data_IF_050416156119
#
_entry.id   IF_050416156119
#
_cell.length_a   1.000
_cell.length_b   1.000
_cell.length_c   1.000
_cell.angle_alpha   90.00
_cell.angle_beta   90.00
_cell.angle_gamma   90.00
#
_symmetry.space_group_name_H-M   'P 1'
#
loop_
_entity.id
_entity.type
_entity.pdbx_description
1 polymer ?
#
# COMPACT_ATOMS: atom_id res chain seq x y z
N UNK A 1 14.72 50.87 -15.63
CA UNK A 1 13.81 49.97 -16.50
C UNK A 1 13.61 48.76 -15.89
N UNK A 2 12.33 48.13 -15.79
CA UNK A 2 11.52 47.17 -15.39
C UNK A 2 11.04 46.72 -16.62
N UNK A 3 11.30 45.05 -17.06
CA UNK A 3 10.38 44.40 -17.68
C UNK A 3 9.60 43.83 -16.56
N UNK A 4 8.28 44.21 -15.62
CA UNK A 4 7.15 43.56 -15.29
C UNK A 4 5.98 43.51 -16.37
N UNK A 5 5.40 42.18 -16.46
CA UNK A 5 4.67 41.82 -16.80
C UNK A 5 4.66 40.40 -17.66
N UNK A 6 4.97 39.48 -17.14
CA UNK A 6 4.39 38.04 -17.43
C UNK A 6 2.68 38.23 -17.62
N UNK A 7 2.35 37.78 -19.40
CA UNK A 7 1.25 37.16 -19.53
C UNK A 7 0.18 37.10 -18.86
N UNK A 8 -0.46 37.88 -18.02
CA UNK A 8 -1.97 37.56 -16.84
C UNK A 8 -2.98 36.52 -18.32
N UNK A 9 -2.39 36.11 -19.10
CA UNK A 9 -3.90 35.28 -19.67
C UNK A 9 -4.32 34.07 -19.63
N UNK A 10 -3.56 32.60 -18.74
CA UNK A 10 -3.94 31.64 -18.62
C UNK A 10 -3.92 31.26 -17.21
N UNK A 11 -3.42 32.43 -16.17
CA UNK A 11 -2.28 31.77 -15.05
C UNK A 11 -3.61 32.52 -13.69
N UNK A 12 -4.49 32.85 -13.54
CA UNK A 12 -5.60 33.21 -12.67
C UNK A 12 -6.76 32.46 -12.66
N UNK A 13 -6.64 31.62 -13.16
CA UNK A 13 -8.46 30.94 -13.67
C UNK A 13 -8.53 29.38 -12.72
N UNK A 14 -7.46 28.55 -12.05
CA UNK A 14 -7.11 27.36 -11.43
C UNK A 14 -7.60 27.39 -10.37
N UNK A 15 -9.53 27.06 -9.95
CA UNK A 15 -9.62 27.22 -8.44
C UNK A 15 -9.72 25.72 -8.53
N UNK A 16 -8.59 24.81 -7.69
CA UNK A 16 -9.15 23.69 -7.16
C UNK A 16 -10.03 23.84 -5.90
N UNK A 17 -11.76 23.10 -6.35
CA UNK A 17 -12.58 22.70 -5.19
C UNK A 17 -12.65 21.30 -4.36
N UNK A 18 -11.49 21.55 -3.19
CA UNK A 18 -11.31 20.67 -2.38
C UNK A 18 -12.25 20.79 -0.84
N UNK A 19 -13.71 20.05 -1.43
CA UNK A 19 -14.58 20.45 -0.14
C UNK A 19 -15.34 22.08 0.10
N UNK A 20 -16.15 22.01 -0.98
CA UNK A 20 -17.44 23.20 0.10
C UNK A 20 -16.41 24.32 0.61
N UNK A 21 -15.82 24.56 0.90
CA UNK A 21 -14.23 25.69 1.17
C UNK A 21 -13.73 25.69 -0.02
N UNK A 22 -13.84 26.96 -1.10
CA UNK A 22 -12.50 27.71 -2.15
C UNK A 22 -11.34 27.94 -0.86
N UNK A 23 -10.78 27.02 -1.32
CA UNK A 23 -9.36 27.44 -0.68
C UNK A 23 -8.66 27.73 -1.96
N UNK A 24 -8.12 29.02 -2.32
CA UNK A 24 -7.37 29.53 -2.90
C UNK A 24 -6.61 29.59 -2.59
N UNK A 25 -5.72 28.97 -4.02
CA UNK A 25 -4.56 28.38 -4.62
C UNK A 25 -3.71 29.75 -4.04
N UNK A 26 -2.67 29.11 -3.04
CA UNK A 26 -1.46 29.99 -2.73
C UNK A 26 -1.12 31.03 -4.14
N UNK A 27 -1.26 32.58 -4.00
CA UNK A 27 -0.68 33.45 -5.19
C UNK A 27 0.28 33.09 -5.05
N UNK A 28 1.05 33.21 -6.36
CA UNK A 28 1.95 33.31 -7.38
C UNK A 28 2.97 33.42 -7.01
N UNK A 29 3.93 34.50 -5.93
CA UNK A 29 4.69 35.31 -5.74
C UNK A 29 5.86 34.60 -5.17
N UNK A 30 6.22 33.54 -5.02
CA UNK A 30 7.53 32.94 -4.85
C UNK A 30 8.25 31.66 -5.73
N UNK A 31 8.59 31.84 -5.90
CA UNK A 31 9.61 31.24 -7.25
C UNK A 31 9.54 31.47 -8.84
N UNK A 32 10.07 32.64 -8.91
CA UNK A 32 11.04 32.77 -10.02
C UNK A 32 12.38 33.54 -10.26
N UNK A 33 13.18 32.29 -9.46
CA UNK A 33 14.61 32.19 -9.15
C UNK A 33 15.23 31.02 -9.32
N UNK A 34 15.83 30.50 -10.68
CA UNK A 34 17.23 29.96 -11.40
C UNK A 34 16.83 28.44 -10.95
N UNK A 35 16.49 27.69 -12.58
CA UNK A 35 17.60 26.62 -12.91
C UNK A 35 17.07 26.80 -14.26
N UNK A 36 18.28 26.61 -15.51
CA UNK A 36 18.21 25.95 -16.27
C UNK A 36 17.29 24.42 -16.44
N UNK A 37 16.17 24.05 -16.42
CA UNK A 37 15.84 23.02 -16.28
C UNK A 37 14.75 22.41 -18.04
N UNK A 38 15.75 21.21 -18.27
CA UNK A 38 15.54 20.94 -19.26
C UNK A 38 13.30 20.45 -19.55
N UNK A 39 13.13 20.29 -20.61
CA UNK A 39 11.52 20.64 -20.77
C UNK A 39 10.98 19.24 -20.19
N UNK A 40 10.04 19.01 -18.77
CA UNK A 40 9.90 18.36 -18.04
C UNK A 40 8.65 17.75 -18.55
N UNK A 41 8.19 17.36 -19.56
CA UNK A 41 7.37 16.71 -19.96
C UNK A 41 7.48 16.76 -21.69
N UNK A 42 7.46 14.84 -22.23
CA UNK A 42 7.54 14.49 -23.33
C UNK A 42 6.43 14.59 -24.11
N UNK A 43 5.76 13.69 -23.56
CA UNK A 43 3.99 13.34 -24.28
C UNK A 43 3.13 13.62 -23.12
N UNK A 44 3.01 14.44 -22.41
CA UNK A 44 1.76 15.06 -21.53
C UNK A 44 0.33 14.55 -21.63
N UNK A 45 -0.07 13.55 -20.78
CA UNK A 45 -1.80 13.38 -20.93
C UNK A 45 -2.82 12.98 -19.86
N UNK A 46 -3.47 13.78 -19.95
CA UNK A 46 -5.00 13.26 -18.63
C UNK A 46 -4.87 12.34 -18.77
N UNK A 47 -5.02 12.36 -17.15
CA UNK A 47 -4.77 10.10 -16.64
C UNK A 47 -6.16 10.19 -17.07
N UNK A 48 -6.39 8.96 -17.65
CA UNK A 48 -7.30 8.75 -18.61
C UNK A 48 -8.31 7.89 -16.83
N UNK A 49 -8.14 7.96 -15.82
CA UNK A 49 -8.98 7.78 -14.68
C UNK A 49 -9.93 8.75 -14.56
N UNK A 50 -9.85 10.23 -14.85
CA UNK A 50 -10.69 11.26 -14.86
C UNK A 50 -11.55 11.84 -16.19
N UNK A 51 -13.12 11.40 -15.58
CA UNK A 51 -13.37 12.33 -17.02
C UNK A 51 -13.62 13.50 -17.08
N UNK A 52 -13.47 14.45 -18.12
CA UNK A 52 -13.39 15.55 -18.69
C UNK A 52 -14.46 15.71 -19.13
N UNK A 53 -15.41 17.03 -18.61
CA UNK A 53 -16.67 17.64 -19.08
C UNK A 53 -16.73 19.29 -18.49
N UNK A 54 -17.51 19.38 -19.37
CA UNK A 54 -18.14 21.43 -19.35
C UNK A 54 -19.22 20.91 -18.28
N UNK A 55 -19.16 21.99 -17.46
CA UNK A 55 -20.61 22.16 -16.33
C UNK A 55 -21.28 23.29 -17.19
N UNK A 56 -20.72 24.53 -17.42
CA UNK A 56 -21.19 25.46 -18.57
C UNK A 56 -20.10 26.40 -19.42
N UNK A 57 -20.59 27.53 -20.04
CA UNK A 57 -19.05 28.10 -21.24
C UNK A 57 -18.31 28.26 -20.36
N UNK A 58 -17.83 28.98 -19.12
CA UNK A 58 -16.84 29.21 -18.68
C UNK A 58 -16.29 28.40 -17.86
N UNK A 59 -16.47 27.37 -17.39
CA UNK A 59 -16.47 26.28 -16.39
C UNK A 59 -16.24 24.53 -16.95
N UNK A 60 -15.25 24.35 -16.31
CA UNK A 60 -15.32 22.13 -16.44
C UNK A 60 -14.13 21.90 -15.57
N UNK A 61 -14.97 20.52 -15.31
CA UNK A 61 -14.18 19.39 -14.56
C UNK A 61 -13.27 18.42 -15.19
N UNK A 62 -11.77 18.46 -14.42
CA UNK A 62 -11.37 17.00 -14.41
C UNK A 62 -12.04 16.16 -13.36
N UNK A 63 -12.26 14.82 -13.47
CA UNK A 63 -13.02 14.15 -12.24
C UNK A 63 -14.21 14.49 -11.87
N UNK A 64 -15.06 13.52 -11.46
CA UNK A 64 -16.19 13.31 -10.87
C UNK A 64 -16.50 13.64 -9.27
N UNK A 65 -15.23 13.35 -8.68
CA UNK A 65 -15.12 12.46 -7.17
C UNK A 65 -15.09 13.83 -6.32
N UNK A 66 -15.79 14.13 -4.95
CA UNK A 66 -15.50 15.06 -4.19
C UNK A 66 -14.17 14.71 -3.53
N UNK A 67 -13.83 16.02 -3.58
CA UNK A 67 -12.13 16.03 -2.67
C UNK A 67 -11.42 15.56 -3.62
N UNK A 68 -10.89 15.32 -5.03
CA UNK A 68 -10.23 15.10 -6.11
C UNK A 68 -10.21 15.64 -7.62
N UNK A 69 -11.65 16.35 -7.48
CA UNK A 69 -12.23 16.76 -8.62
C UNK A 69 -11.34 18.16 -8.87
N UNK A 70 -10.63 17.96 -10.08
CA UNK A 70 -10.44 20.03 -10.15
C UNK A 70 -11.11 20.51 -11.18
N UNK A 71 -11.78 21.79 -10.61
CA UNK A 71 -12.06 22.75 -11.33
C UNK A 71 -11.55 23.69 -12.00
N UNK A 72 -11.84 24.03 -13.14
CA UNK A 72 -11.07 25.02 -13.70
C UNK A 72 -12.23 25.84 -14.57
N UNK A 73 -11.87 27.14 -14.61
CA UNK A 73 -12.52 28.38 -15.09
C UNK A 73 -11.90 28.77 -15.96
N UNK A 74 -12.45 29.08 -17.32
CA UNK A 74 -11.97 29.16 -18.68
C UNK A 74 -13.25 30.13 -19.61
N UNK A 75 -12.44 31.32 -19.79
CA UNK A 75 -13.69 32.47 -20.38
C UNK A 75 -13.29 32.24 -22.01
N UNK A 76 -12.14 31.54 -22.51
CA UNK A 76 -11.59 31.99 -23.35
C UNK A 76 -11.53 30.42 -24.43
N UNK A 77 -12.08 29.04 -23.37
CA UNK A 77 -12.17 28.42 -23.92
C UNK A 77 -10.64 27.70 -24.59
N UNK A 78 -9.65 28.49 -23.50
CA UNK A 78 -8.04 27.49 -24.11
C UNK A 78 -7.27 26.66 -23.04
N UNK A 79 -8.19 26.61 -21.44
CA UNK A 79 -7.74 25.40 -20.68
C UNK A 79 -8.72 24.26 -21.04
N UNK A 80 -9.52 24.50 -21.99
CA UNK A 80 -10.74 22.95 -22.30
C UNK A 80 -9.63 22.61 -24.13
N UNK A 81 -9.55 23.65 -24.64
CA UNK A 81 -8.83 23.54 -25.67
C UNK A 81 -7.36 22.83 -25.32
N UNK A 82 -6.47 22.73 -24.93
CA UNK A 82 -5.12 22.33 -24.27
C UNK A 82 -5.33 20.88 -23.70
N UNK A 83 -6.64 20.75 -22.66
CA UNK A 83 -6.91 19.38 -22.05
C UNK A 83 -7.44 18.27 -23.11
N UNK A 84 -8.03 18.63 -23.94
CA UNK A 84 -8.46 18.05 -24.94
C UNK A 84 -7.20 17.17 -25.43
N UNK A 85 -6.52 18.14 -25.86
CA UNK A 85 -5.17 17.26 -26.74
C UNK A 85 -4.03 17.07 -26.02
N UNK A 86 -4.14 16.97 -24.64
CA UNK A 86 -3.33 16.35 -23.65
C UNK A 86 -3.22 14.81 -23.54
N UNK A 87 -3.16 14.15 -24.64
CA UNK A 87 -3.91 12.36 -25.15
C UNK A 87 -2.21 11.99 -25.12
N UNK A 88 -1.32 12.16 -24.80
CA UNK A 88 0.12 11.66 -24.83
C UNK A 88 0.86 11.77 -26.15
N UNK A 89 0.07 12.55 -26.87
CA UNK A 89 1.33 12.98 -27.84
C UNK A 89 2.33 13.98 -27.53
N UNK A 90 3.42 14.34 -28.42
CA UNK A 90 4.60 15.07 -28.35
C UNK A 90 4.49 16.46 -27.30
N UNK A 91 4.96 17.09 -26.77
CA UNK A 91 5.06 18.18 -26.31
C UNK A 91 5.05 19.48 -27.27
N UNK A 92 5.62 19.36 -28.40
CA UNK A 92 6.17 20.38 -29.22
C UNK A 92 4.62 20.29 -30.10
N UNK A 93 4.29 18.82 -30.68
CA UNK A 93 2.59 18.80 -31.09
C UNK A 93 1.75 19.30 -30.25
N UNK A 94 1.96 19.73 -28.96
CA UNK A 94 0.87 20.35 -28.19
C UNK A 94 0.79 21.62 -28.57
N UNK A 95 2.12 22.43 -28.24
CA UNK A 95 2.66 23.63 -28.20
C UNK A 95 2.16 24.44 -29.84
N UNK A 96 2.52 23.69 -31.21
CA UNK A 96 2.14 23.91 -32.14
C UNK A 96 0.82 24.22 -32.55
N UNK A 97 -0.31 23.09 -32.03
CA UNK A 97 -1.70 23.08 -32.49
C UNK A 97 -2.37 24.67 -31.22
N UNK A 98 -1.60 24.36 -30.16
CA UNK A 98 -2.18 25.82 -29.37
C UNK A 98 -2.18 26.96 -30.07
N UNK A 99 -0.52 27.19 -30.47
CA UNK A 99 -0.21 28.29 -31.04
C UNK A 99 -0.82 28.68 -31.96
N UNK A 100 -0.68 27.69 -33.13
CA UNK A 100 -1.83 27.75 -34.33
C UNK A 100 -3.42 28.39 -34.20
N UNK A 101 -3.86 27.93 -33.16
CA UNK A 101 -5.53 28.21 -32.37
C UNK A 101 -5.25 29.37 -31.57
N UNK A 102 -4.48 29.51 -30.94
CA UNK A 102 -4.80 30.88 -30.38
C UNK A 102 -3.23 31.86 -30.34
N UNK A 103 -2.75 32.59 -31.28
CA UNK A 103 -1.97 33.27 -31.78
C UNK A 103 -1.11 34.15 -30.55
N UNK A 104 -2.16 34.67 -29.82
CA UNK A 104 -2.12 35.48 -28.44
C UNK A 104 -1.31 34.66 -27.52
N UNK A 105 -1.36 33.75 -27.02
CA UNK A 105 -0.24 32.86 -26.72
C UNK A 105 1.01 32.41 -26.55
N UNK A 106 1.92 32.35 -25.80
CA UNK A 106 3.54 31.85 -25.90
C UNK A 106 3.62 30.68 -25.55
N UNK A 107 4.75 29.65 -25.78
CA UNK A 107 4.72 28.75 -25.23
C UNK A 107 5.48 28.31 -24.11
N UNK A 108 5.60 29.57 -23.35
CA UNK A 108 5.53 29.68 -21.70
C UNK A 108 3.95 29.34 -21.35
N UNK A 109 3.35 30.29 -21.80
CA UNK A 109 1.67 30.23 -21.23
C UNK A 109 0.83 28.60 -21.25
N UNK A 110 1.72 27.85 -22.55
CA UNK A 110 0.79 26.85 -22.59
C UNK A 110 2.11 25.57 -21.91
N UNK A 111 2.99 25.83 -21.88
CA UNK A 111 4.19 24.85 -20.80
C UNK A 111 3.57 24.88 -19.26
N UNK A 112 3.30 26.15 -19.16
CA UNK A 112 2.99 26.91 -17.39
C UNK A 112 1.52 26.37 -16.93
N UNK A 113 1.04 26.72 -17.95
CA UNK A 113 -0.72 25.50 -18.00
C UNK A 113 -0.70 24.13 -17.94
N UNK A 114 0.49 23.49 -18.03
CA UNK A 114 0.42 22.01 -18.20
C UNK A 114 0.79 21.81 -16.73
N UNK A 115 1.69 22.43 -16.92
CA UNK A 115 2.37 22.74 -15.14
C UNK A 115 1.64 23.07 -13.97
N UNK A 116 0.51 23.41 -14.54
CA UNK A 116 -0.89 23.56 -13.22
C UNK A 116 -1.76 22.57 -13.05
N UNK A 117 -1.90 21.85 -14.28
CA UNK A 117 -2.30 20.84 -14.29
C UNK A 117 -1.71 19.59 -13.50
N UNK A 118 -0.17 19.12 -13.49
CA UNK A 118 0.68 18.18 -12.94
C UNK A 118 0.28 18.51 -11.56
N UNK A 119 0.63 20.01 -10.90
CA UNK A 119 0.51 20.54 -9.72
C UNK A 119 -1.04 20.21 -9.51
N UNK A 120 -2.03 19.95 -9.91
CA UNK A 120 -3.70 19.52 -9.68
C UNK A 120 -3.26 18.33 -9.58
N UNK A 121 -2.43 17.69 -10.75
CA UNK A 121 -2.07 15.88 -10.06
C UNK A 121 -3.11 15.06 -11.30
N UNK A 122 -3.39 15.75 -12.13
CA UNK A 122 -4.67 15.25 -13.31
C UNK A 122 -3.83 15.32 -14.66
N UNK A 123 -2.96 15.30 -14.93
CA UNK A 123 -1.81 14.55 -15.56
C UNK A 123 -0.49 13.80 -15.82
N UNK A 124 -0.18 12.93 -16.57
CA UNK A 124 1.08 12.10 -16.42
C UNK A 124 1.34 12.03 -17.67
N UNK A 125 2.64 10.82 -18.13
CA UNK A 125 3.20 11.07 -19.13
C UNK A 125 3.00 9.98 -20.17
N UNK A 126 2.76 9.71 -21.22
CA UNK A 126 1.76 8.74 -22.25
C UNK A 126 2.55 8.00 -22.26
N UNK A 127 3.11 6.80 -21.05
CA UNK A 127 3.26 5.52 -20.96
C UNK A 127 2.47 4.69 -21.70
N UNK A 128 3.23 3.39 -22.47
CA UNK A 128 2.29 2.30 -23.62
C UNK A 128 2.01 1.60 -22.58
N UNK A 129 0.84 1.29 -21.77
CA UNK A 129 0.23 -0.08 -21.16
C UNK A 129 0.78 -0.95 -21.69
N UNK A 130 0.34 -1.30 -22.80
CA UNK A 130 0.25 -2.81 -23.80
C UNK A 130 2.08 -3.51 -22.92
N UNK A 131 2.86 -3.01 -22.82
CA UNK A 131 4.19 -3.59 -22.50
C UNK A 131 3.78 -4.34 -20.93
N UNK A 132 2.24 -4.44 -20.42
CA UNK A 132 2.02 -5.12 -19.19
C UNK A 132 0.60 -5.96 -19.40
N UNK A 133 0.37 -7.36 -19.07
CA UNK A 133 -0.58 -7.75 -19.19
C UNK A 133 -2.07 -7.42 -19.06
N UNK A 134 -3.06 -7.09 -20.10
CA UNK A 134 -4.40 -6.31 -19.55
C UNK A 134 -4.91 -6.63 -18.38
N UNK A 135 -4.64 -8.14 -17.52
CA UNK A 135 -5.35 -8.56 -16.19
C UNK A 135 -4.89 -7.10 -15.15
N UNK A 136 -3.74 -6.26 -15.22
CA UNK A 136 -3.22 -5.49 -14.67
C UNK A 136 -3.65 -4.44 -14.91
N UNK A 137 -4.57 -4.00 -15.92
CA UNK A 137 -4.63 -2.47 -16.20
C UNK A 137 -5.17 -1.78 -14.90
N UNK A 138 -6.70 -2.30 -14.51
CA UNK A 138 -7.40 -1.82 -13.66
C UNK A 138 -6.20 -1.34 -12.29
N UNK A 139 -5.40 -2.57 -12.02
CA UNK A 139 -4.46 -1.60 -11.04
C UNK A 139 -3.00 -0.38 -11.40
N UNK A 140 -3.10 -0.44 -12.68
CA UNK A 140 -1.93 0.26 -13.05
C UNK A 140 -3.04 1.55 -12.72
N UNK A 141 -4.53 2.13 -13.43
CA UNK A 141 -5.34 3.48 -13.69
C UNK A 141 -5.44 3.38 -12.02
N UNK A 142 -5.70 2.75 -11.43
CA UNK A 142 -5.69 2.43 -9.50
C UNK A 142 -4.19 3.48 -9.18
N UNK A 143 -3.24 2.84 -9.47
CA UNK A 143 -2.44 3.31 -8.99
C UNK A 143 -1.72 4.95 -9.76
N UNK A 144 -1.93 5.28 -10.94
CA UNK A 144 -2.39 6.30 -11.19
C UNK A 144 -2.64 7.44 -10.44
N UNK A 145 -3.65 7.01 -10.13
CA UNK A 145 -4.45 8.37 -9.14
C UNK A 145 -3.21 9.30 -7.91
N UNK A 146 -2.18 8.13 -7.64
CA UNK A 146 -1.86 8.65 -6.52
C UNK A 146 -0.22 9.12 -6.85
N UNK A 147 0.46 9.19 -8.32
CA UNK A 147 1.15 9.76 -9.09
C UNK A 147 1.00 11.14 -9.53
N UNK A 148 2.34 11.75 -9.46
CA UNK A 148 2.71 12.87 -10.46
C UNK A 148 3.30 12.21 -11.86
N UNK A 149 3.70 13.30 -12.70
CA UNK A 149 3.77 13.09 -14.02
C UNK A 149 5.15 12.54 -14.19
N UNK A 150 6.03 12.54 -12.93
CA UNK A 150 7.34 12.15 -12.53
C UNK A 150 7.10 10.44 -12.42
N UNK A 151 6.10 9.90 -11.88
CA UNK A 151 5.84 8.82 -11.82
C UNK A 151 5.46 7.57 -12.71
N UNK A 152 5.89 6.56 -12.88
CA UNK A 152 5.07 5.73 -13.81
C UNK A 152 4.42 4.58 -13.18
N UNK A 153 3.12 4.64 -12.97
CA UNK A 153 2.16 3.51 -12.75
C UNK A 153 2.38 2.21 -13.30
N UNK A 154 2.66 1.91 -14.63
CA UNK A 154 3.25 0.65 -14.75
C UNK A 154 4.42 -0.32 -14.03
N UNK A 155 5.33 0.98 -13.50
CA UNK A 155 6.78 0.43 -13.20
C UNK A 155 6.09 -0.10 -11.49
N UNK A 156 4.99 0.81 -11.12
CA UNK A 156 4.40 0.26 -9.81
C UNK A 156 4.31 -1.12 -9.87
N UNK A 157 2.80 -1.66 -10.73
CA UNK A 157 3.01 -3.24 -11.43
C UNK A 157 4.28 -4.11 -11.98
N UNK A 158 5.46 -3.52 -12.09
CA UNK A 158 6.17 -4.19 -12.83
C UNK A 158 6.99 -5.04 -11.22
N UNK A 159 7.31 -3.62 -10.77
CA UNK A 159 7.43 -4.19 -8.92
C UNK A 159 7.01 -4.70 -8.69
N UNK A 160 5.58 -5.16 -8.51
CA UNK A 160 4.60 -6.10 -8.04
C UNK A 160 4.92 -7.31 -8.86
N UNK A 161 5.12 -7.48 -10.18
CA UNK A 161 5.22 -8.73 -10.78
C UNK A 161 6.59 -9.51 -10.38
N UNK A 162 7.68 -8.52 -9.93
CA UNK A 162 8.95 -9.32 -9.64
C UNK A 162 9.45 -9.78 -8.05
N UNK A 163 8.41 -9.03 -7.13
CA UNK A 163 8.08 -9.46 -6.02
C UNK A 163 8.08 -11.35 -5.73
N UNK A 164 8.82 -11.37 -5.23
CA UNK A 164 8.79 -13.08 -4.10
C UNK A 164 8.09 -12.36 -2.70
N UNK A 165 6.58 -12.78 -2.22
CA UNK A 165 6.25 -13.20 -1.64
C UNK A 165 6.01 -14.39 -0.56
N UNK A 166 6.52 -14.03 0.94
CA UNK A 166 6.57 -15.52 1.73
C UNK A 166 5.48 -15.15 2.51
N UNK A 167 4.37 -16.32 2.61
CA UNK A 167 2.85 -16.05 3.33
C UNK A 167 2.90 -17.34 4.23
N UNK A 168 3.00 -16.70 5.60
CA UNK A 168 2.80 -17.20 6.60
C UNK A 168 1.52 -17.75 7.54
N UNK A 169 1.21 -18.80 7.20
CA UNK A 169 -0.09 -19.72 7.72
C UNK A 169 -1.49 -18.99 6.92
N UNK A 170 -2.24 -20.25 6.52
CA UNK A 170 -3.15 -20.10 5.07
C UNK A 170 -4.76 -20.66 6.48
N UNK A 171 -4.68 -19.96 7.73
CA UNK A 171 -5.72 -19.95 7.98
C UNK A 171 -7.26 -18.88 7.48
N UNK A 172 -7.68 -17.99 8.32
CA UNK A 172 -8.86 -17.24 8.01
C UNK A 172 -8.37 -15.87 7.15
N UNK A 173 -7.32 -15.92 7.66
CA UNK A 173 -6.56 -14.64 6.96
C UNK A 173 -5.80 -15.28 5.42
N UNK A 174 -4.72 -15.74 5.64
CA UNK A 174 -4.14 -16.26 4.97
C UNK A 174 -4.54 -16.75 3.65
N UNK A 175 -6.12 -17.32 3.22
CA UNK A 175 -6.09 -18.26 2.06
C UNK A 175 -7.35 -16.73 1.77
N UNK A 176 -7.71 -15.69 2.24
CA UNK A 176 -7.77 -14.89 1.82
C UNK A 176 -6.74 -13.77 0.79
N UNK A 177 -6.04 -14.00 1.77
CA UNK A 177 -4.80 -13.02 1.38
C UNK A 177 -3.97 -13.28 0.16
N UNK A 178 -4.13 -14.81 -0.10
CA UNK A 178 -3.99 -15.62 -1.45
C UNK A 178 -4.44 -14.93 -2.71
N UNK A 179 -5.96 -14.98 -2.70
CA UNK A 179 -6.84 -14.53 -3.58
C UNK A 179 -6.40 -13.23 -4.00
N UNK A 180 -6.12 -12.54 -3.21
CA UNK A 180 -5.84 -10.67 -2.96
C UNK A 180 -4.15 -11.01 -4.38
N UNK A 181 -3.52 -11.59 -3.65
CA UNK A 181 -2.46 -11.55 -4.52
C UNK A 181 -2.38 -12.34 -5.57
N UNK A 182 -3.43 -12.88 -5.86
CA UNK A 182 -3.60 -13.70 -7.42
C UNK A 182 -3.80 -12.75 -8.11
N UNK A 183 -4.43 -11.96 -8.10
CA UNK A 183 -5.14 -10.76 -8.71
C UNK A 183 -4.20 -9.25 -8.73
N UNK A 184 -2.94 -9.58 -8.24
CA UNK A 184 -2.29 -8.30 -7.78
C UNK A 184 -0.88 -8.96 -8.78
N UNK A 185 -0.60 -10.45 -8.92
CA UNK A 185 0.55 -11.13 -9.51
C UNK A 185 1.59 -10.79 -9.24
N UNK A 186 2.30 -11.12 -7.86
CA UNK A 186 3.79 -11.38 -7.66
C UNK A 186 4.61 -12.57 -8.47
N UNK A 187 5.62 -12.52 -8.57
CA UNK A 187 6.79 -13.46 -9.34
C UNK A 187 6.27 -14.58 -9.08
N UNK A 188 6.21 -14.78 -7.24
CA UNK A 188 6.58 -15.69 -6.57
C UNK A 188 5.99 -15.85 -5.01
N UNK A 189 5.40 -16.58 -5.10
CA UNK A 189 4.62 -16.85 -3.46
C UNK A 189 5.10 -18.31 -3.07
N UNK A 190 5.50 -17.90 -1.74
CA UNK A 190 6.03 -19.28 -1.00
C UNK A 190 5.00 -18.97 0.31
N UNK A 191 4.25 -20.35 0.37
CA UNK A 191 3.87 -20.84 1.38
C UNK A 191 3.49 -21.55 2.49
N UNK A 192 3.73 -21.12 4.14
CA UNK A 192 3.88 -21.72 5.07
C UNK A 192 2.77 -22.09 5.42
N UNK A 193 2.18 -23.44 5.55
CA UNK A 193 1.35 -23.77 6.37
C UNK A 193 0.94 -25.34 6.87
N UNK A 194 0.83 -25.71 7.76
CA UNK A 194 0.52 -27.51 7.99
C UNK A 194 -0.40 -28.00 8.37
N UNK A 195 -1.33 -27.30 8.20
CA UNK A 195 -2.94 -27.70 8.48
C UNK A 195 -3.60 -28.61 7.34
N UNK A 196 -4.73 -29.24 7.32
CA UNK A 196 -5.71 -29.83 6.67
C UNK A 196 -7.01 -29.19 6.75
N UNK A 197 -7.78 -29.27 5.23
CA UNK A 197 -8.74 -28.55 5.63
C UNK A 197 -9.89 -28.84 6.28
N UNK A 198 -10.51 -28.59 7.37
CA UNK A 198 -11.77 -28.73 8.20
C UNK A 198 -12.90 -27.65 7.42
N UNK A 199 -14.19 -29.10 7.54
CA UNK A 199 -15.89 -28.33 7.45
C UNK A 199 -15.82 -27.12 8.22
N UNK A 200 -15.53 -26.67 9.29
CA UNK A 200 -15.17 -25.63 10.17
C UNK A 200 -14.48 -24.71 9.36
N UNK A 201 -13.34 -24.34 8.75
CA UNK A 201 -12.85 -24.08 7.98
C UNK A 201 -13.51 -23.23 6.80
N UNK A 202 -14.70 -23.76 6.18
CA UNK A 202 -15.37 -22.99 4.76
C UNK A 202 -16.22 -22.41 5.12
N UNK A 203 -16.87 -22.12 6.49
CA UNK A 203 -17.44 -20.30 6.79
C UNK A 203 -17.19 -19.43 6.65
N UNK A 204 -14.94 -18.86 6.49
CA UNK A 204 -14.27 -17.89 6.31
C UNK A 204 -12.81 -18.38 5.15
N UNK A 205 -12.71 -18.87 4.60
CA UNK A 205 -11.80 -19.31 4.16
C UNK A 205 -11.95 -19.98 2.84
N UNK A 206 -12.08 -18.89 1.97
CA UNK A 206 -13.39 -19.34 0.50
C UNK A 206 -12.17 -19.52 -0.53
N UNK A 207 -10.84 -19.98 -0.20
CA UNK A 207 -9.95 -20.46 -1.32
C UNK A 207 -10.50 -22.19 -1.34
N UNK A 208 -11.19 -22.52 -0.18
CA UNK A 208 -11.06 -24.00 -0.36
C UNK A 208 -12.88 -24.34 -0.20
N UNK A 209 -12.87 -25.62 -0.96
CA UNK A 209 -14.48 -26.46 -1.31
C UNK A 209 -15.10 -27.48 -0.67
N UNK A 210 -16.23 -27.80 -0.42
CA UNK A 210 -16.40 -28.58 0.36
C UNK A 210 -15.40 -30.38 -0.48
N UNK A 211 -15.33 -30.48 -1.45
CA UNK A 211 -14.47 -31.83 -1.83
C UNK A 211 -13.26 -31.77 -1.35
N UNK A 212 -12.29 -30.55 -0.99
CA UNK A 212 -11.15 -30.60 -0.27
C UNK A 212 -11.37 -30.57 0.98
N UNK A 213 -12.23 -31.03 1.96
CA UNK A 213 -12.38 -31.70 2.70
C UNK A 213 -11.16 -32.88 3.60
N UNK A 214 -10.04 -32.78 4.31
CA UNK A 214 -9.04 -33.40 4.38
C UNK A 214 -8.16 -33.36 3.34
N UNK A 215 -7.45 -32.43 2.89
CA UNK A 215 -6.48 -32.65 2.32
C UNK A 215 -5.95 -31.33 2.33
N UNK A 216 -4.47 -31.58 2.68
CA UNK A 216 -3.58 -30.50 3.28
C UNK A 216 -3.78 -29.10 2.38
N UNK A 217 -3.99 -27.83 3.42
CA UNK A 217 -4.62 -26.30 2.65
C UNK A 217 -3.29 -26.26 1.92
N UNK A 218 -1.98 -26.13 2.38
CA UNK A 218 -0.57 -25.98 1.04
C UNK A 218 -1.04 -26.78 -0.47
N UNK A 219 -1.76 -27.37 -0.31
CA UNK A 219 -2.05 -28.52 -1.53
C UNK A 219 -3.02 -27.62 -2.34
N UNK A 220 -4.14 -27.30 -1.70
CA UNK A 220 -5.22 -26.83 -2.36
C UNK A 220 -4.85 -25.16 -2.70
N UNK A 221 -4.13 -24.51 -1.83
CA UNK A 221 -3.69 -23.46 -2.43
C UNK A 221 -2.54 -23.10 -3.64
N UNK A 222 -2.29 -23.97 -3.73
CA UNK A 222 -0.93 -24.20 -4.93
C UNK A 222 -1.99 -24.18 -6.25
N UNK A 223 -2.89 -25.35 -6.12
CA UNK A 223 -4.05 -25.39 -7.03
C UNK A 223 -4.84 -24.72 -7.61
N UNK A 224 -5.22 -23.68 -6.61
CA UNK A 224 -6.12 -22.56 -6.81
C UNK A 224 -5.51 -21.42 -7.31
N UNK A 225 -4.46 -21.01 -6.78
CA UNK A 225 -3.36 -19.88 -7.40
C UNK A 225 -2.80 -19.82 -8.82
N UNK A 226 -1.96 -21.74 -8.89
CA UNK A 226 -2.01 -21.85 -10.28
C UNK A 226 -3.18 -21.83 -11.62
N UNK A 227 -4.60 -22.04 -10.79
CA UNK A 227 -5.78 -21.66 -11.33
C UNK A 227 -5.97 -20.29 -11.88
N UNK A 228 -6.05 -19.44 -10.81
CA UNK A 228 -6.56 -18.03 -10.90
C UNK A 228 -5.21 -16.82 -11.40
N UNK A 229 -4.29 -17.60 -11.69
CA UNK A 229 -2.80 -16.78 -12.01
C UNK A 229 -2.08 -17.87 -12.56
N UNK A 230 -1.55 -18.22 -13.95
CA UNK A 230 -0.82 -19.14 -13.89
C UNK A 230 0.75 -18.61 -14.22
N UNK A 231 1.17 -17.54 -14.51
CA UNK A 231 2.66 -16.35 -13.91
C UNK A 231 2.83 -16.46 -12.63
N UNK A 232 2.23 -16.65 -11.73
CA UNK A 232 2.98 -16.71 -10.05
C UNK A 232 3.61 -18.06 -9.94
N UNK A 233 4.92 -18.29 -9.69
CA UNK A 233 5.28 -19.52 -9.13
C UNK A 233 4.79 -19.83 -7.33
N UNK A 234 4.21 -20.47 -7.41
CA UNK A 234 3.55 -21.15 -6.06
C UNK A 234 4.54 -22.46 -5.40
N UNK A 235 5.39 -21.66 -4.31
CA UNK A 235 5.93 -22.86 -3.36
C UNK A 235 5.36 -22.87 -2.52
N UNK A 236 5.34 -24.03 -1.96
CA UNK A 236 4.65 -24.66 -1.06
C UNK A 236 5.29 -25.15 0.61
N UNK A 237 5.07 -25.65 1.37
CA UNK A 237 5.79 -25.63 2.73
C UNK A 237 5.12 -26.21 3.79
N UNK A 238 4.75 -27.54 3.83
CA UNK A 238 3.84 -28.30 5.00
C UNK A 238 4.59 -28.68 6.00
N UNK A 239 5.11 -27.50 6.86
CA UNK A 239 5.70 -26.89 7.85
C UNK A 239 4.94 -26.51 8.78
N UNK A 240 5.43 -26.67 10.25
CA UNK A 240 4.82 -25.91 11.49
C UNK A 240 5.70 -25.25 11.95
N UNK A 241 6.02 -23.84 12.56
CA UNK A 241 6.98 -23.41 12.27
C UNK A 241 7.10 -23.35 13.88
N UNK A 242 7.93 -23.51 14.78
CA UNK A 242 8.68 -23.87 15.98
C UNK A 242 9.15 -22.53 16.74
N UNK A 243 10.65 -22.73 15.57
CA UNK A 243 11.68 -21.70 16.05
C UNK A 243 12.19 -21.09 14.58
N UNK A 244 13.09 -20.16 15.34
CA UNK A 244 13.85 -19.65 14.14
C UNK A 244 14.54 -19.71 12.63
N UNK A 245 15.17 -20.92 13.07
CA UNK A 245 15.84 -21.82 12.33
C UNK A 245 14.62 -22.35 11.27
N UNK A 246 13.63 -22.52 11.95
CA UNK A 246 12.41 -23.22 10.51
C UNK A 246 12.45 -22.16 9.54
N UNK A 247 12.16 -20.78 10.04
CA UNK A 247 12.20 -20.05 9.04
C UNK A 247 13.35 -19.27 8.63
N UNK A 248 14.70 -19.40 8.45
CA UNK A 248 15.82 -18.92 8.06
C UNK A 248 15.84 -19.32 6.63
N UNK A 249 15.45 -20.76 6.15
CA UNK A 249 15.95 -21.04 4.52
C UNK A 249 15.08 -20.60 4.01
N UNK A 250 13.46 -20.24 4.57
CA UNK A 250 12.67 -19.74 3.47
C UNK A 250 12.44 -18.56 3.33
N UNK A 251 13.19 -17.41 3.74
CA UNK A 251 13.51 -15.94 4.32
C UNK A 251 14.28 -16.33 2.76
N UNK A 252 15.29 -17.12 2.23
CA UNK A 252 16.08 -16.66 0.73
C UNK A 252 15.21 -16.27 -0.22
N UNK A 253 16.02 -15.01 -0.89
CA UNK A 253 15.16 -14.63 -2.37
C UNK A 253 13.88 -14.27 -2.03
N UNK A 254 13.47 -13.77 -0.49
CA UNK A 254 12.17 -13.32 -0.35
C UNK A 254 12.18 -11.62 -0.07
N UNK A 255 10.88 -10.80 -0.77
CA UNK A 255 11.29 -9.26 -0.73
C UNK A 255 10.35 -8.85 0.20
N UNK A 256 9.79 -9.65 0.82
CA UNK A 256 8.25 -9.50 1.89
C UNK A 256 8.10 -10.66 2.79
N UNK A 257 7.38 -10.15 3.65
CA UNK A 257 6.67 -11.27 4.03
C UNK A 257 5.45 -10.98 4.69
N UNK A 258 4.81 -11.33 4.88
CA UNK A 258 2.98 -11.42 5.74
C UNK A 258 3.32 -12.76 6.36
N UNK A 259 3.09 -12.08 7.69
CA UNK A 259 2.56 -13.25 9.05
C UNK A 259 1.39 -13.06 9.45
N UNK A 260 0.08 -14.49 9.28
CA UNK A 260 -1.20 -13.92 10.24
C UNK A 260 -0.86 -15.24 10.88
N UNK A 261 -0.10 -16.14 11.12
CA UNK A 261 -0.38 -17.02 11.84
C UNK A 261 -0.61 -16.38 13.35
N UNK A 262 -1.82 -16.83 14.05
CA UNK A 262 -1.61 -16.83 15.41
C UNK A 262 -1.56 -18.00 16.45
N UNK A 263 -1.36 -18.98 16.17
CA UNK A 263 -0.60 -19.86 16.79
C UNK A 263 1.08 -20.36 17.07
N UNK A 264 1.92 -20.62 17.99
CA UNK A 264 1.24 -20.47 19.45
C UNK A 264 1.44 -18.51 20.02
N UNK A 265 -0.17 -17.71 20.47
CA UNK A 265 -0.25 -16.64 20.98
C UNK A 265 0.95 -16.15 20.95
N UNK A 266 1.19 -15.22 20.99
CA UNK A 266 2.80 -13.95 21.13
C UNK A 266 4.30 -14.87 20.96
N UNK A 267 4.15 -16.00 20.81
CA UNK A 267 5.60 -16.45 20.44
C UNK A 267 5.71 -16.55 19.14
N UNK A 268 4.48 -16.95 18.40
CA UNK A 268 4.79 -17.19 16.79
C UNK A 268 5.38 -15.73 16.41
N UNK A 269 4.84 -14.85 16.47
CA UNK A 269 5.11 -13.08 16.40
C UNK A 269 6.35 -12.42 16.61
N UNK A 270 7.06 -13.45 17.90
CA UNK A 270 8.21 -12.80 18.08
C UNK A 270 8.95 -14.03 17.07
N UNK A 271 9.17 -15.02 17.40
CA UNK A 271 9.68 -15.89 16.89
C UNK A 271 10.24 -14.97 14.79
N UNK A 272 8.90 -15.10 14.26
CA UNK A 272 8.69 -14.40 13.15
C UNK A 272 9.82 -13.03 12.68
N UNK A 273 9.45 -12.26 13.94
CA UNK A 273 10.14 -11.32 14.12
C UNK A 273 11.53 -11.24 13.79
N UNK A 274 12.66 -12.08 15.10
CA UNK A 274 13.63 -12.11 15.08
C UNK A 274 14.19 -12.58 13.68
N UNK A 275 13.16 -13.65 13.03
CA UNK A 275 13.70 -14.38 11.56
C UNK A 275 14.07 -13.42 10.68
N UNK A 276 12.81 -12.52 10.23
CA UNK A 276 12.93 -11.22 9.79
C UNK A 276 13.19 -10.24 9.58
N UNK A 277 14.34 -9.88 11.11
CA UNK A 277 14.79 -8.98 11.40
C UNK A 277 16.38 -9.15 11.22
N UNK A 278 16.40 -10.60 11.36
CA UNK A 278 18.15 -11.33 11.15
C UNK A 278 18.49 -11.17 9.85
N UNK A 279 17.37 -11.23 8.83
CA UNK A 279 17.94 -11.72 7.34
C UNK A 279 17.50 -10.21 6.70
N UNK A 280 17.11 -9.45 7.87
CA UNK A 280 16.72 -7.37 7.07
C UNK A 280 15.82 -7.72 5.59
N UNK A 281 14.47 -8.33 6.07
CA UNK A 281 13.22 -8.57 4.78
C UNK A 281 12.25 -7.52 5.92
N UNK A 282 11.20 -6.67 4.96
CA UNK A 282 10.25 -5.62 5.61
C UNK A 282 9.08 -7.14 6.07
N UNK A 283 8.53 -7.08 6.68
CA UNK A 283 7.34 -7.75 7.12
C UNK A 283 5.41 -7.52 7.76
N UNK A 284 4.88 -7.89 7.23
CA UNK A 284 3.58 -7.06 7.30
C UNK A 284 2.71 -7.93 8.33
N UNK A 285 2.20 -7.99 9.59
CA UNK A 285 1.86 -8.90 10.26
C UNK A 285 0.42 -8.54 10.39
N UNK A 286 -0.41 -9.36 10.67
CA UNK A 286 -1.59 -9.04 10.68
C UNK A 286 -2.53 -9.83 12.09
N UNK A 287 -3.43 -9.95 12.57
CA UNK A 287 -4.06 -9.96 13.64
C UNK A 287 -5.77 -9.87 13.85
N UNK A 288 -6.62 -10.65 14.04
CA UNK A 288 -8.15 -10.76 14.25
C UNK A 288 -8.28 -10.55 15.98
N UNK A 289 -8.70 -9.90 16.37
CA UNK A 289 -9.14 -9.46 17.97
C UNK A 289 -11.04 -9.71 18.25
N UNK A 290 -11.93 -10.81 17.76
CA UNK A 290 -13.20 -10.19 18.53
C UNK A 290 -13.72 -9.35 17.13
N UNK A 291 -13.83 -8.24 17.20
CA UNK A 291 -14.81 -7.71 17.03
C UNK A 291 -13.29 -6.60 15.90
N UNK A 292 -11.98 -6.30 15.90
CA UNK A 292 -11.29 -5.25 15.64
C UNK A 292 -10.27 -6.53 14.86
N UNK A 293 -9.27 -5.43 13.67
CA UNK A 293 -8.77 -6.24 13.04
C UNK A 293 -7.42 -4.88 12.76
N UNK A 294 -6.13 -5.92 13.40
CA UNK A 294 -4.69 -4.93 13.46
C UNK A 294 -4.17 -5.34 12.59
N UNK A 295 -3.35 -4.39 12.13
CA UNK A 295 -2.36 -4.47 11.11
C UNK A 295 -1.03 -3.52 11.23
N UNK A 296 -0.08 -4.31 11.51
CA UNK A 296 1.56 -3.39 12.05
C UNK A 296 2.58 -4.12 11.14
N UNK A 297 3.39 -3.06 10.39
CA UNK A 297 4.90 -3.58 9.59
C UNK A 297 5.86 -3.20 10.44
N UNK A 298 6.87 -4.30 10.27
CA UNK A 298 8.51 -4.00 10.51
C UNK A 298 9.26 -4.02 9.74
N UNK A 299 10.38 -3.08 9.00
CA UNK A 299 10.83 -2.69 8.49
C UNK A 299 12.09 -2.56 9.20
N UNK A 300 13.11 -3.39 9.06
CA UNK A 300 14.35 -3.45 9.88
C UNK A 300 14.99 -2.54 9.57
N UNK A 301 15.69 -1.86 10.66
CA UNK A 301 16.71 -0.48 11.07
C UNK A 301 15.57 0.42 10.19
N UNK A 302 14.62 1.06 10.03
CA UNK A 302 13.52 1.97 10.20
C UNK A 302 12.81 1.58 11.10
N UNK A 303 11.80 0.75 11.50
CA UNK A 303 10.84 0.71 12.70
C UNK A 303 11.47 -0.35 13.88
N UNK A 304 11.03 -0.28 14.79
CA UNK A 304 10.68 -0.27 15.88
C UNK A 304 10.07 -2.33 15.93
N UNK A 305 10.81 -3.05 16.08
CA UNK A 305 10.34 -4.24 15.71
C UNK A 305 9.50 -5.05 16.92
N UNK A 306 9.34 -5.93 16.64
CA UNK A 306 8.03 -6.61 17.94
C UNK A 306 8.63 -6.70 19.00
N UNK A 307 9.57 -6.91 19.42
CA UNK A 307 10.35 -6.63 20.85
C UNK A 307 10.31 -5.21 21.42
N UNK A 308 10.84 -4.03 20.38
CA UNK A 308 10.29 -2.65 20.55
C UNK A 308 9.24 -2.70 21.21
N UNK A 309 7.94 -3.03 20.13
CA UNK A 309 6.85 -3.02 20.70
C UNK A 309 6.36 -3.81 22.34
N UNK A 310 6.89 -4.27 22.58
CA UNK A 310 6.88 -5.04 24.31
C UNK A 310 7.33 -4.09 24.90
N UNK A 311 8.09 -3.79 24.56
CA UNK A 311 9.40 -2.78 25.03
C UNK A 311 8.62 -1.40 25.31
N UNK A 312 7.79 -0.52 24.62
CA UNK A 312 7.11 0.43 24.64
C UNK A 312 6.22 0.03 25.83
N UNK A 313 5.79 -1.23 25.83
CA UNK A 313 4.17 -1.46 26.30
C UNK A 313 4.51 -1.48 27.51
N UNK A 314 5.31 -2.14 27.80
CA UNK A 314 6.23 -2.48 29.38
C UNK A 314 6.51 -1.18 30.32
N UNK A 315 6.63 -0.02 29.47
CA UNK A 315 7.28 1.82 29.60
C UNK A 315 5.89 2.37 29.93
N UNK A 316 4.62 2.35 29.23
CA UNK A 316 3.37 2.88 29.12
C UNK A 316 2.40 2.36 30.29
N UNK A 317 2.31 1.37 30.23
CA UNK A 317 0.75 0.76 30.83
C UNK A 317 1.68 -0.79 32.08
N UNK A 318 1.49 0.06 33.41
CA UNK A 318 2.36 -0.38 34.41
C UNK A 318 1.30 -2.45 34.42
N UNK A 319 -0.03 -2.09 34.10
CA UNK A 319 -0.33 -3.60 33.61
C UNK A 319 0.04 -4.61 32.95
N UNK A 320 0.74 -3.94 31.79
CA UNK A 320 0.82 -4.87 30.67
C UNK A 320 2.00 -6.73 31.07
N UNK A 321 2.69 -6.27 32.08
CA UNK A 321 3.26 -7.36 32.23
C UNK A 321 2.26 -8.30 32.88
N UNK A 322 1.48 -8.23 33.99
CA UNK A 322 0.41 -8.83 34.47
C UNK A 322 -0.19 -9.54 33.58
N UNK A 323 -1.08 -8.85 32.78
CA UNK A 323 -1.90 -9.25 31.32
C UNK A 323 -1.28 -10.15 30.70
N UNK A 324 -0.13 -9.82 30.13
CA UNK A 324 0.64 -10.76 29.54
C UNK A 324 0.75 -12.28 30.40
N UNK A 325 0.82 -12.39 31.73
CA UNK A 325 1.48 -13.49 32.64
C UNK A 325 -0.78 -14.29 32.25
N UNK A 326 -1.82 -13.41 32.84
CA UNK A 326 -2.80 -13.48 32.91
C UNK A 326 -3.07 -14.30 32.03
N UNK A 327 -2.99 -14.05 30.40
CA UNK A 327 -3.57 -14.23 29.38
C UNK A 327 -2.93 -15.91 29.11
N UNK A 328 -2.12 -16.06 29.80
CA UNK A 328 -0.95 -17.23 29.29
C UNK A 328 -1.62 -18.71 30.60
N UNK A 329 -2.75 -18.06 31.25
CA UNK A 329 -3.03 -18.73 32.43
C UNK A 329 -4.40 -19.04 31.84
N UNK A 330 -5.03 -18.56 30.73
CA UNK A 330 -6.01 -19.47 30.02
C UNK A 330 -6.22 -20.51 29.86
N UNK A 331 -6.64 -21.39 30.23
CA UNK A 331 -7.16 -23.09 30.33
C UNK A 331 -8.07 -23.39 29.29
N UNK A 332 -8.88 -22.24 29.09
CA UNK A 332 -10.21 -23.01 28.19
C UNK A 332 -10.43 -22.36 26.98
N UNK A 333 -10.42 -23.28 25.84
CA UNK A 333 -10.45 -23.03 24.64
C UNK A 333 -10.85 -21.94 24.21
N UNK A 334 -10.83 -21.34 23.22
CA UNK A 334 -11.62 -19.99 23.15
C UNK A 334 -11.85 -20.13 22.06
N UNK A 335 -13.23 -20.44 21.34
CA UNK A 335 -13.85 -20.87 19.80
C UNK A 335 -12.96 -19.68 18.81
N UNK A 336 -13.14 -20.19 18.01
CA UNK A 336 -12.25 -19.54 16.47
C UNK A 336 -13.51 -18.23 16.23
N UNK A 337 -13.33 -17.02 16.19
CA UNK A 337 -14.28 -15.80 16.28
C UNK A 337 -14.10 -15.05 15.01
N UNK A 338 -14.04 -15.73 14.19
CA UNK A 338 -13.44 -14.86 12.31
C UNK A 338 -14.72 -15.44 11.39
N UNK A 339 -15.29 -14.08 11.23
CA UNK A 339 -16.42 -13.52 10.41
C UNK A 339 -15.84 -12.88 9.03
N UNK A 340 -16.43 -13.88 8.18
CA UNK A 340 -16.13 -13.66 6.93
C UNK A 340 -15.38 -12.65 6.30
N UNK A 341 -16.54 -11.24 6.24
CA UNK A 341 -16.84 -10.14 5.86
C UNK A 341 -15.32 -9.57 6.68
N UNK A 342 -15.90 -9.63 7.88
CA UNK A 342 -14.31 -9.16 9.02
C UNK A 342 -13.30 -9.33 8.24
N UNK A 343 -12.79 -10.38 8.09
CA UNK A 343 -11.38 -11.34 7.34
C UNK A 343 -11.23 -10.28 6.31
N UNK A 344 -12.51 -10.28 5.05
CA UNK A 344 -11.48 -9.63 4.17
C UNK A 344 -11.29 -8.21 4.25
N UNK A 345 -12.01 -7.23 5.28
CA UNK A 345 -11.77 -6.06 5.48
C UNK A 345 -9.96 -6.12 6.24
N UNK A 346 -9.80 -6.72 6.80
CA UNK A 346 -8.18 -6.70 7.97
C UNK A 346 -7.66 -7.53 6.53
N UNK A 347 -7.69 -8.75 5.80
CA UNK A 347 -6.80 -9.09 4.81
C UNK A 347 -6.68 -8.03 3.82
N UNK A 348 -7.43 -7.44 3.44
CA UNK A 348 -7.15 -6.42 2.03
C UNK A 348 -6.27 -5.26 2.63
N UNK A 349 -6.31 -5.06 4.00
CA UNK A 349 -5.27 -4.15 5.02
C UNK A 349 -4.16 -3.89 4.44
N UNK A 350 -3.91 -5.66 5.29
CA UNK A 350 -2.83 -6.04 5.41
C UNK A 350 -1.66 -6.27 3.77
N UNK A 351 -2.80 -6.53 2.70
CA UNK A 351 -2.20 -6.69 1.30
C UNK A 351 -2.23 -5.34 0.92
N UNK A 352 -2.55 -4.66 1.41
CA UNK A 352 -2.36 -2.81 0.63
C UNK A 352 -1.44 -2.79 1.49
N UNK A 353 -0.73 -3.02 2.77
CA UNK A 353 0.43 -2.32 3.32
C UNK A 353 1.17 -3.16 3.09
N UNK A 354 1.36 -4.33 2.30
CA UNK A 354 2.37 -4.85 1.86
C UNK A 354 2.90 -4.14 0.51
N UNK A 355 1.89 -3.74 -0.37
CA UNK A 355 1.97 -3.39 -1.92
C UNK A 355 2.37 -1.51 -1.28
N UNK A 356 1.90 -1.02 -0.49
CA UNK A 356 2.42 0.29 -0.23
C UNK A 356 4.08 -0.10 0.08
N UNK A 357 4.89 -1.16 0.98
CA UNK A 357 6.11 -1.30 1.31
C UNK A 357 6.72 -1.42 0.06
N UNK A 358 6.25 -2.38 -0.66
CA UNK A 358 6.83 -2.89 -1.81
C UNK A 358 7.46 -1.60 -3.08
N UNK A 359 5.76 -0.82 -3.51
CA UNK A 359 6.04 -0.33 -4.60
C UNK A 359 6.36 1.01 -4.20
N UNK A 360 6.23 1.82 -2.78
CA UNK A 360 5.92 3.11 -2.61
C UNK A 360 5.23 3.73 -3.06
N UNK A 361 3.96 3.46 -3.97
CA UNK A 361 2.73 4.03 -4.39
C UNK A 361 2.47 5.34 -3.40
N UNK A 362 2.27 4.66 -2.11
CA UNK A 362 1.80 5.66 -1.07
C UNK A 362 2.33 5.39 0.08
N UNK A 363 2.13 6.48 1.29
CA UNK A 363 2.81 5.95 2.40
C UNK A 363 2.16 4.99 3.49
N UNK A 364 3.20 3.66 4.03
CA UNK A 364 2.37 2.65 4.30
C UNK A 364 1.54 3.60 5.67
N UNK A 365 0.52 2.54 6.33
CA UNK A 365 -0.15 3.00 7.01
C UNK A 365 0.34 3.13 8.50
N UNK A 366 1.22 1.87 8.54
CA UNK A 366 1.52 1.16 9.99
C UNK A 366 2.96 1.43 10.36
N UNK A 367 3.81 1.94 9.93
CA UNK A 367 5.16 2.34 10.33
C UNK A 367 5.52 2.65 11.48
N UNK A 368 5.89 1.78 12.47
CA UNK A 368 6.02 2.15 14.52
C UNK A 368 4.45 2.21 14.87
N UNK A 369 3.56 2.09 14.53
CA UNK A 369 2.14 2.06 14.50
C UNK A 369 1.46 0.69 14.33
N UNK A 370 0.29 0.63 15.11
CA UNK A 370 -1.04 -0.61 14.55
C UNK A 370 -2.08 0.40 13.92
N UNK A 371 -2.30 0.46 12.83
CA UNK A 371 -3.24 0.31 12.14
C UNK A 371 -4.66 -0.22 12.40
N UNK A 372 -5.66 0.05 12.73
CA UNK A 372 -7.13 -0.93 13.39
C UNK A 372 -8.06 -0.54 12.34
N UNK A 373 -8.74 -1.61 12.52
CA UNK A 373 -10.38 -1.75 11.69
C UNK A 373 -10.99 -2.24 12.58
N UNK A 374 -12.15 -1.30 12.91
CA UNK A 374 -13.53 -1.99 13.74
C UNK A 374 -14.16 -2.15 12.76
N UNK A 375 -14.44 -3.63 12.68
CA UNK A 375 -15.45 -4.45 12.30
C UNK A 375 -16.79 -4.02 12.44
N UNK A 376 -17.77 -3.51 13.56
CA UNK A 376 -18.80 -3.03 14.22
C UNK A 376 -19.24 -2.24 13.20
N UNK A 377 -18.21 -1.04 12.73
CA UNK A 377 -19.10 -0.02 12.29
C UNK A 377 -18.09 0.21 10.79
N UNK A 378 -17.13 -0.46 10.53
CA UNK A 378 -16.45 0.06 9.61
C UNK A 378 -15.21 1.21 9.53
N UNK A 379 -14.95 1.81 10.99
CA UNK A 379 -14.16 2.66 11.30
C UNK A 379 -12.61 2.37 11.17
N UNK A 380 -11.80 3.22 10.82
CA UNK A 380 -10.38 2.99 10.66
C UNK A 380 -9.66 4.01 11.37
N UNK A 381 -8.86 3.28 12.33
CA UNK A 381 -7.50 4.67 12.52
C UNK A 381 -6.10 3.96 12.96
N UNK A 382 -5.10 4.78 12.93
CA UNK A 382 -4.24 3.85 13.94
C UNK A 382 -4.14 4.84 14.96
N UNK A 383 -3.47 4.09 15.79
CA UNK A 383 -3.10 4.00 17.28
C UNK A 383 -1.52 5.04 17.49
N UNK A 384 -1.46 5.39 18.89
CA UNK A 384 -0.20 6.31 19.30
C UNK A 384 1.08 5.01 18.87
N UNK A 385 1.96 6.00 17.98
CA UNK A 385 3.51 5.45 17.26
C UNK A 385 3.94 4.68 18.80
N UNK A 386 4.05 3.55 18.37
CA UNK A 386 5.57 2.82 20.02
C UNK A 386 7.12 3.64 19.33
N UNK A 387 8.21 3.14 19.90
CA UNK A 387 9.40 3.81 19.96
C UNK A 387 10.34 2.64 19.27
N UNK A 388 11.13 3.28 18.93
CA UNK A 388 12.20 2.41 17.87
C UNK A 388 13.72 2.48 19.37
N UNK A 389 13.97 1.49 19.81
CA UNK A 389 15.07 1.47 21.06
C UNK A 389 16.12 0.43 20.39
N UNK A 390 17.05 1.28 19.70
CA UNK A 390 18.48 0.78 19.14
C UNK A 390 19.19 0.36 20.78
N UNK A 391 19.42 0.95 21.72
CA UNK A 391 19.98 1.00 22.88
C UNK A 391 19.10 -0.31 24.09
N UNK A 392 18.06 -0.68 23.68
CA UNK A 392 17.21 -1.45 24.98
C UNK A 392 16.55 -2.55 24.37
N UNK A 393 16.80 -3.00 22.95
CA UNK A 393 15.95 -3.78 22.46
C UNK A 393 16.89 -5.01 21.70
N UNK A 394 16.61 -5.93 22.36
CA UNK A 394 17.56 -7.76 21.84
C UNK A 394 17.61 -7.71 20.72
N UNK A 395 16.31 -7.62 20.34
CA UNK A 395 16.42 -8.33 18.38
C UNK A 395 16.62 -6.94 17.38
N UNK A 396 16.42 -5.95 17.21
CA UNK A 396 16.62 -5.38 16.35
C UNK A 396 17.71 -3.96 16.82
N UNK A 397 18.43 -3.99 18.19
CA UNK A 397 19.51 -3.45 18.51
C UNK A 397 20.22 -4.29 19.18
N UNK A 398 20.67 -3.25 20.51
CA UNK A 398 22.24 -4.00 21.16
C UNK A 398 21.66 -4.24 22.92
N UNK A 399 20.49 -4.42 22.93
CA UNK A 399 20.12 -4.29 24.38
C UNK A 399 20.22 -6.21 24.82
N UNK A 400 19.54 -5.99 25.91
CA UNK A 400 19.53 -7.86 26.49
C UNK A 400 18.30 -8.27 27.11
N UNK A 401 18.32 -9.19 26.72
CA UNK A 401 16.76 -9.75 27.30
C UNK A 401 16.45 -9.52 28.52
N UNK A 402 17.68 -9.87 29.35
CA UNK A 402 18.07 -9.64 30.73
C UNK A 402 17.39 -8.52 31.60
N UNK A 403 17.22 -7.28 30.67
CA UNK A 403 16.85 -5.96 31.05
C UNK A 403 15.71 -5.87 31.35
N UNK A 404 14.44 -6.75 30.88
CA UNK A 404 13.40 -6.53 30.28
C UNK A 404 12.62 -7.76 30.93
N UNK A 405 11.32 -7.82 32.13
CA UNK A 405 11.11 -8.82 32.66
C UNK A 405 9.89 -9.62 31.73
N UNK A 406 9.56 -8.77 30.74
CA UNK A 406 8.50 -9.32 29.56
C UNK A 406 9.12 -10.43 28.95
N UNK A 407 10.56 -10.61 28.38
CA UNK A 407 11.44 -11.74 27.64
C UNK A 407 11.69 -12.65 28.33
N UNK A 408 11.37 -12.90 29.65
CA UNK A 408 11.35 -14.09 30.05
C UNK A 408 9.85 -14.73 30.56
N UNK A 409 9.06 -14.31 29.93
CA UNK A 409 7.84 -14.81 29.64
C UNK A 409 7.15 -15.44 29.15
N UNK A 410 7.90 -15.15 27.66
CA UNK A 410 8.26 -16.11 26.18
C UNK A 410 8.69 -17.72 26.76
N UNK A 411 8.20 -18.70 26.01
CA UNK A 411 9.05 -19.91 26.28
C UNK A 411 10.38 -20.49 26.36
N UNK A 412 10.55 -21.44 26.48
CA UNK A 412 12.29 -21.41 25.53
C UNK A 412 11.55 -21.66 24.20
N UNK A 413 11.65 -20.51 23.53
CA UNK A 413 11.78 -20.50 22.37
C UNK A 413 13.38 -20.56 22.16
N UNK A 414 14.09 -21.34 21.38
CA UNK A 414 15.03 -21.34 20.41
C UNK A 414 15.06 -20.05 19.53
N UNK A 415 15.40 -19.13 20.16
CA UNK A 415 15.97 -18.12 19.28
C UNK A 415 16.98 -17.86 18.80
#
# INVERSE_FOLDING_TARGET
>A
MLPSILSRKIFDRITTIRRGEIIESPRLSFFLKNSEEKMKFHCPRIKEIYPIYKLHDNLFRVGSQIGITTEISDEDDKMWSLVNILDGRTINDVVDIMLTKYPDLTEQDIIGAIELLDKEGVIEEGATINCIKERYHSNIYYFSRYLNSFKDSIDIQKRLNETTVLLLGLGGGGSNILTLLSGLGPKKIKIVDFDIIEKSNLGRQFLYKEEDVGALKTQIAHQEVSKMNSDIEVETHNLRITCVNDLLPLLDNVDIVICVIDEPQYDIQRIVNKAVVTKNIPCVFGASQVSRGRVYSVVPHQTGCFDCLNIHYTKIDSLFLEQFRGIRTVTKKIPTIAYGPAMFQLTSAIVDEAVRLITKYAEPMSLNRQYEINYENGASFTHKPWGHYPDECPTCGNGKEENWEIFSQYGEIKL
#
